data_IF_099706213530
#
_entry.id   IF_099706213530
#
_cell.length_a   1.000
_cell.length_b   1.000
_cell.length_c   1.000
_cell.angle_alpha   90.00
_cell.angle_beta   90.00
_cell.angle_gamma   90.00
#
_symmetry.space_group_name_H-M   'P 1'
#
loop_
_entity.id
_entity.type
_entity.pdbx_description
1 polymer ?
#
# COMPACT_ATOMS: atom_id res chain seq x y z
N UNK A 1 22.31 17.28 9.68
CA UNK A 1 22.75 16.27 8.49
C UNK A 1 22.19 15.23 8.15
N UNK A 2 22.31 13.68 8.89
CA UNK A 2 21.87 12.76 9.41
C UNK A 2 20.49 12.86 9.10
N UNK A 3 20.12 13.42 10.48
CA UNK A 3 18.06 13.32 10.04
C UNK A 3 17.58 14.19 9.18
N UNK A 4 18.15 14.90 8.14
CA UNK A 4 17.63 15.62 6.99
C UNK A 4 17.46 14.17 5.65
N UNK A 5 19.18 13.09 5.85
CA UNK A 5 18.81 12.21 5.19
C UNK A 5 17.43 10.92 5.60
N UNK A 6 17.57 10.68 6.51
CA UNK A 6 16.28 10.13 7.08
C UNK A 6 14.82 10.28 6.58
N UNK A 7 14.51 11.64 7.07
CA UNK A 7 13.21 12.15 6.44
C UNK A 7 12.88 11.96 4.98
N UNK A 8 14.17 12.24 3.81
CA UNK A 8 14.06 12.28 2.27
C UNK A 8 14.22 10.71 1.85
N UNK A 9 15.00 9.98 2.72
CA UNK A 9 15.19 8.45 2.42
C UNK A 9 15.93 8.05 1.26
N UNK A 10 16.69 9.66 1.13
CA UNK A 10 17.50 9.24 -0.29
C UNK A 10 19.07 10.03 0.01
N UNK A 11 20.13 9.11 -0.08
CA UNK A 11 21.20 9.54 0.12
C UNK A 11 22.41 9.77 -1.28
N UNK A 12 22.43 10.55 -1.23
CA UNK A 12 23.55 11.06 -2.36
C UNK A 12 24.83 10.49 -1.96
N UNK A 13 25.54 9.72 -3.09
CA UNK A 13 26.63 8.65 -3.50
C UNK A 13 28.22 9.65 -2.98
N UNK A 14 28.05 10.79 -2.78
CA UNK A 14 29.25 11.71 -2.27
C UNK A 14 29.58 11.41 -0.91
N UNK A 15 28.53 11.82 -0.27
CA UNK A 15 27.97 11.93 1.17
C UNK A 15 28.06 10.33 2.24
N UNK A 16 27.51 9.10 1.00
CA UNK A 16 28.11 7.97 1.93
C UNK A 16 29.10 7.18 1.20
N UNK A 17 29.81 8.05 0.51
CA UNK A 17 31.44 7.37 0.07
C UNK A 17 32.37 8.06 1.44
N UNK A 18 32.14 9.14 1.60
CA UNK A 18 33.04 9.79 2.63
C UNK A 18 32.31 9.30 3.96
N UNK A 19 31.03 9.01 4.34
CA UNK A 19 31.38 8.19 5.73
C UNK A 19 31.71 7.29 6.17
N UNK A 20 32.01 6.56 7.47
CA UNK A 20 33.02 5.62 8.06
C UNK A 20 31.99 4.31 7.54
N UNK A 21 32.32 3.39 7.45
CA UNK A 21 31.74 1.69 7.57
C UNK A 21 30.60 1.90 8.49
N UNK A 22 30.69 1.78 9.33
CA UNK A 22 30.04 1.67 11.03
C UNK A 22 28.71 2.87 10.24
N UNK A 23 29.36 3.96 10.00
CA UNK A 23 28.08 5.27 10.19
C UNK A 23 27.39 4.63 9.02
N UNK A 24 27.47 4.16 8.11
CA UNK A 24 26.97 3.85 6.55
C UNK A 24 25.86 2.23 7.43
N UNK A 25 26.44 1.23 7.97
CA UNK A 25 25.68 0.37 8.52
C UNK A 25 24.18 0.82 9.44
N UNK A 26 24.56 1.22 10.21
CA UNK A 26 23.50 2.42 11.34
C UNK A 26 22.94 2.95 10.17
N UNK A 27 22.98 3.72 9.30
CA UNK A 27 22.39 4.06 8.08
C UNK A 27 21.34 3.34 7.62
N UNK A 28 21.77 2.33 6.95
CA UNK A 28 21.38 1.76 6.54
C UNK A 28 20.21 1.00 7.36
N UNK A 29 20.28 0.34 8.15
CA UNK A 29 18.88 0.06 9.57
C UNK A 29 18.37 1.37 9.94
N UNK A 30 18.35 2.43 9.82
CA UNK A 30 17.54 2.78 10.26
C UNK A 30 16.80 3.54 8.79
N UNK A 31 17.18 3.69 7.66
CA UNK A 31 16.58 3.84 6.33
C UNK A 31 15.46 2.79 6.54
N UNK A 32 16.06 1.29 6.80
CA UNK A 32 15.16 0.16 6.55
C UNK A 32 14.35 0.43 7.47
N UNK A 33 13.93 0.40 8.20
CA UNK A 33 13.06 0.71 9.71
C UNK A 33 11.95 1.81 9.11
N UNK A 34 12.60 2.89 8.13
CA UNK A 34 11.74 4.13 8.19
C UNK A 34 11.12 3.77 6.86
N UNK A 35 11.74 2.48 5.82
CA UNK A 35 10.90 2.33 4.46
C UNK A 35 9.87 1.29 5.06
N UNK A 36 9.98 0.44 6.05
CA UNK A 36 9.20 -0.72 6.32
C UNK A 36 7.86 0.38 7.24
N UNK A 37 7.89 1.38 8.42
CA UNK A 37 7.14 1.87 8.40
C UNK A 37 6.26 2.57 7.50
N UNK A 38 6.36 3.14 6.30
CA UNK A 38 6.26 3.86 5.57
C UNK A 38 5.53 2.67 4.72
N UNK A 39 5.60 1.55 4.38
CA UNK A 39 5.19 0.51 3.90
C UNK A 39 3.92 0.17 4.34
N UNK A 40 4.24 0.03 5.61
CA UNK A 40 3.18 -0.53 6.63
C UNK A 40 1.91 0.46 6.80
N UNK A 41 2.50 2.25 6.48
CA UNK A 41 1.26 2.85 6.61
C UNK A 41 0.11 3.17 5.56
N UNK A 42 0.97 2.38 4.51
CA UNK A 42 0.43 2.72 2.90
C UNK A 42 -0.23 1.16 2.77
N UNK A 43 0.03 0.45 3.19
CA UNK A 43 -0.43 -0.74 3.24
C UNK A 43 -2.17 -0.42 4.35
N UNK A 44 -1.74 0.09 5.14
CA UNK A 44 -2.81 0.38 6.04
C UNK A 44 -3.88 1.54 5.71
N UNK A 45 -3.78 1.92 5.00
CA UNK A 45 -3.84 3.34 4.39
C UNK A 45 -5.01 2.77 3.14
N UNK A 46 -4.12 1.73 1.85
CA UNK A 46 -4.58 1.51 0.79
C UNK A 46 -5.81 0.54 1.57
N UNK A 47 -5.79 -0.74 2.30
CA UNK A 47 -6.61 -1.25 3.03
C UNK A 47 -7.88 -0.63 3.56
N UNK A 48 -7.69 0.95 4.04
CA UNK A 48 -8.46 1.14 4.53
C UNK A 48 -9.21 1.80 3.25
N UNK A 49 -9.08 2.34 2.04
CA UNK A 49 -9.26 2.47 1.28
C UNK A 49 -10.47 0.99 0.92
N UNK A 50 -9.80 0.42 0.84
CA UNK A 50 -10.28 -0.98 0.20
C UNK A 50 -11.46 -1.46 1.00
N UNK A 51 -11.28 -1.67 2.35
CA UNK A 51 -11.99 -2.28 3.13
C UNK A 51 -14.00 -1.05 2.96
N UNK A 52 -13.38 0.14 3.24
CA UNK A 52 -14.72 1.10 3.05
C UNK A 52 -15.06 1.06 1.10
N UNK A 53 -14.26 0.52 0.42
CA UNK A 53 -14.81 0.44 -1.23
C UNK A 53 -15.95 -0.57 -1.17
N UNK A 54 -15.71 -1.95 -0.14
CA UNK A 54 -16.11 -3.15 -0.34
C UNK A 54 -17.38 -3.43 0.50
N UNK A 55 -17.38 -1.88 1.45
CA UNK A 55 -18.94 -1.43 1.77
C UNK A 55 -20.43 -1.42 1.14
N UNK A 56 -19.55 -0.91 -0.60
CA UNK A 56 -20.77 -0.70 -1.45
C UNK A 56 -21.38 -2.21 -1.99
N UNK A 57 -22.49 -1.85 -1.90
CA UNK A 57 -23.94 -3.01 -2.24
C UNK A 57 -23.32 -4.16 -2.63
N UNK A 58 -23.58 -5.15 -1.97
CA UNK A 58 -23.52 -6.54 -2.22
C UNK A 58 -24.80 -6.48 -3.43
N UNK A 59 -23.71 -6.87 -4.82
CA UNK A 59 -24.66 -6.81 -6.17
C UNK A 59 -25.40 -8.13 -5.72
N UNK A 60 -26.76 -7.98 -5.28
CA UNK A 60 -27.96 -9.24 -5.66
C UNK A 60 -28.13 -9.07 -7.49
N UNK A 61 -27.49 -10.67 -7.59
CA UNK A 61 -28.35 -11.24 -9.14
C UNK A 61 -29.97 -11.20 -9.12
N UNK A 62 -30.69 -10.66 -9.48
CA UNK A 62 -31.90 -10.63 -9.78
C UNK A 62 -32.86 -10.88 -11.22
N UNK A 63 -33.01 -12.27 -11.26
CA UNK A 63 -33.36 -12.63 -12.33
C UNK A 63 -34.21 -11.99 -12.87
N UNK A 64 -34.68 -11.51 -14.04
CA UNK A 64 -35.98 -10.80 -15.04
C UNK A 64 -36.94 -11.98 -15.13
N UNK A 65 -38.16 -12.70 -14.10
CA UNK A 65 -39.04 -13.48 -14.92
C UNK A 65 -40.57 -12.89 -15.52
N UNK A 66 -40.76 -13.91 -16.30
CA UNK A 66 -41.63 -13.62 -17.17
C UNK A 66 -42.58 -13.18 -16.60
N UNK A 67 -44.31 -12.54 -17.09
CA UNK A 67 -45.22 -12.49 -17.17
C UNK A 67 -45.86 -13.53 -15.95
N UNK A 68 -45.80 -15.23 -15.98
CA UNK A 68 -45.71 -16.06 -15.85
C UNK A 68 -44.95 -16.79 -14.63
N UNK A 69 -44.02 -15.84 -14.29
CA UNK A 69 -42.77 -16.23 -13.43
C UNK A 69 -42.07 -17.44 -14.11
N UNK A 70 -41.56 -17.61 -15.09
CA UNK A 70 -40.47 -18.42 -15.86
C UNK A 70 -39.24 -17.67 -16.29
N UNK A 71 -38.20 -18.53 -16.18
CA UNK A 71 -36.80 -17.79 -16.18
C UNK A 71 -36.59 -17.98 -17.92
N UNK A 72 -36.44 -17.10 -19.06
CA UNK A 72 -36.34 -17.16 -20.08
C UNK A 72 -34.84 -17.99 -20.23
N UNK A 73 -35.05 -19.30 -20.73
CA UNK A 73 -33.78 -19.94 -21.32
C UNK A 73 -34.39 -20.15 -22.73
N UNK A 74 -33.95 -19.75 -24.06
CA UNK A 74 -34.21 -20.18 -25.10
C UNK A 74 -33.51 -21.27 -25.18
N UNK A 75 -34.35 -22.53 -25.78
CA UNK A 75 -33.63 -23.20 -25.79
C UNK A 75 -33.72 -23.39 -27.72
#
# INVERSE_FOLDING_TARGET
MLAQILHDLHVPKEILDELPEDQKQILFCKMREEQVRRYHEREAEENFRLTGRISKKKKQVTFRLDNNGHEWCLV
#
